data_IF_714362963843
#
_entry.id   IF_714362963843
#
_cell.length_a   1.000
_cell.length_b   1.000
_cell.length_c   1.000
_cell.angle_alpha   90.00
_cell.angle_beta   90.00
_cell.angle_gamma   90.00
#
_symmetry.space_group_name_H-M   'P 1'
#
loop_
_entity.id
_entity.type
_entity.pdbx_description
1 polymer ?
#
# COMPACT_ATOMS: atom_id res chain seq x y z
N UNK A 1 -9.11 -3.08 4.65
CA UNK A 1 -9.91 -4.16 3.48
C UNK A 1 -9.46 -4.50 2.31
N UNK A 2 -9.85 -5.51 1.46
CA UNK A 2 -9.22 -6.35 0.67
C UNK A 2 -9.96 -5.55 -0.50
N UNK A 3 -9.52 -4.83 -1.38
CA UNK A 3 -10.06 -3.95 -2.38
C UNK A 3 -9.95 -4.37 -3.67
N UNK A 4 -8.79 -5.25 -3.87
CA UNK A 4 -8.91 -6.11 -5.32
C UNK A 4 -7.56 -7.38 -5.32
N UNK A 5 -7.86 -8.36 -5.99
CA UNK A 5 -6.13 -8.82 -6.45
C UNK A 5 -5.59 -8.86 -7.05
N UNK A 6 -4.23 -9.49 -6.73
CA UNK A 6 -3.52 -8.70 -7.86
C UNK A 6 -2.58 -10.37 -7.87
N UNK A 7 -2.45 -11.20 -9.26
CA UNK A 7 -1.68 -12.18 -9.08
C UNK A 7 -1.41 -13.29 -8.01
N UNK A 8 -2.60 -13.39 -7.13
CA UNK A 8 -3.00 -14.01 -6.40
C UNK A 8 -2.64 -13.69 -4.87
N UNK A 9 -2.57 -12.55 -4.75
CA UNK A 9 -2.33 -11.60 -3.48
C UNK A 9 -3.31 -10.92 -3.39
N UNK A 10 -3.74 -10.57 -2.54
CA UNK A 10 -4.64 -10.14 -1.46
C UNK A 10 -4.24 -8.33 -2.03
N UNK A 11 -5.17 -7.25 -2.40
CA UNK A 11 -4.47 -5.81 -2.39
C UNK A 11 -5.47 -5.32 -1.27
N UNK A 12 -5.03 -4.24 -0.60
CA UNK A 12 -5.08 -4.04 0.63
C UNK A 12 -5.68 -1.85 0.41
N UNK A 13 -6.68 -1.36 0.49
CA UNK A 13 -7.16 -0.23 0.90
C UNK A 13 -6.86 0.02 2.73
N UNK A 14 -6.21 0.48 3.33
CA UNK A 14 -5.55 0.77 4.53
C UNK A 14 -6.16 2.28 4.99
N UNK A 15 -7.09 2.24 5.83
CA UNK A 15 -8.01 3.17 6.57
C UNK A 15 -7.65 3.49 8.27
N UNK A 16 -8.08 4.59 8.26
CA UNK A 16 -8.00 5.29 9.68
C UNK A 16 -9.39 5.43 9.97
N UNK A 17 -9.46 4.59 10.68
CA UNK A 17 -10.85 4.44 11.53
C UNK A 17 -11.38 5.23 12.28
N UNK A 18 -10.74 6.40 12.70
CA UNK A 18 -11.13 7.50 12.78
C UNK A 18 -11.98 9.02 12.00
N UNK A 19 -10.79 8.17 10.93
CA UNK A 19 -10.97 9.65 9.86
C UNK A 19 -11.67 9.40 8.80
N UNK A 20 -11.48 7.81 8.39
CA UNK A 20 -11.72 7.05 7.18
C UNK A 20 -11.32 7.78 5.96
N UNK A 21 -10.10 8.59 6.31
CA UNK A 21 -8.77 8.55 4.82
C UNK A 21 -7.44 7.30 4.79
N UNK A 22 -7.61 7.57 4.29
CA UNK A 22 -6.68 6.33 2.99
C UNK A 22 -5.08 6.58 3.31
N UNK A 23 -4.50 5.58 3.21
CA UNK A 23 -3.06 5.36 3.08
C UNK A 23 -2.49 5.55 1.68
N UNK A 24 -1.98 6.77 1.37
CA UNK A 24 -1.79 7.06 -0.50
C UNK A 24 -0.07 7.82 -0.50
N UNK A 25 0.78 6.83 -1.40
CA UNK A 25 1.38 8.00 -2.06
C UNK A 25 1.42 9.28 -2.60
N UNK A 26 2.29 10.05 -2.45
CA UNK A 26 1.97 11.30 -3.01
C UNK A 26 1.83 11.39 -4.68
N UNK A 27 0.82 11.94 -4.73
CA UNK A 27 0.79 12.31 -6.48
C UNK A 27 0.75 11.13 -7.38
N UNK A 28 0.70 10.06 -7.07
CA UNK A 28 1.24 8.44 -7.24
C UNK A 28 2.49 8.43 -8.14
N UNK A 29 3.53 8.93 -7.30
CA UNK A 29 4.93 9.41 -7.66
C UNK A 29 6.12 7.99 -7.66
N UNK A 30 6.34 7.55 -8.30
CA UNK A 30 6.91 5.87 -8.00
C UNK A 30 8.48 6.18 -7.78
N UNK A 31 8.83 7.56 -7.57
CA UNK A 31 10.99 7.78 -7.09
C UNK A 31 10.76 7.10 -5.56
N UNK A 32 12.03 6.67 -5.25
CA UNK A 32 12.35 6.49 -3.99
C UNK A 32 12.35 7.33 -3.19
N UNK A 33 11.97 7.69 -1.83
CA UNK A 33 11.71 8.49 -0.66
C UNK A 33 10.81 9.42 -1.13
N UNK A 34 9.73 9.42 -1.70
CA UNK A 34 8.30 9.79 -1.96
C UNK A 34 7.62 9.36 -0.73
N UNK A 35 6.46 10.67 -0.20
CA UNK A 35 6.07 11.28 1.00
C UNK A 35 4.75 9.47 0.87
N UNK A 36 4.33 9.47 1.63
CA UNK A 36 2.85 8.85 2.09
C UNK A 36 2.23 9.30 3.53
N UNK A 37 0.95 9.53 2.80
CA UNK A 37 -0.21 10.20 3.45
C UNK A 37 -1.32 9.72 3.50
N UNK A 38 -2.29 10.78 4.48
CA UNK A 38 -3.82 10.34 4.46
C UNK A 38 -4.49 10.80 3.61
N UNK A 39 -5.64 10.40 2.79
CA UNK A 39 -6.27 11.14 1.47
C UNK A 39 -7.21 11.02 1.93
N UNK A 40 -8.60 11.43 1.25
CA UNK A 40 -10.13 10.78 1.02
C UNK A 40 -9.74 9.30 0.08
N UNK A 41 -10.64 8.46 0.25
CA UNK A 41 -10.28 7.33 -0.71
C UNK A 41 -10.90 7.75 -2.07
N UNK A 42 -10.74 7.57 -2.96
CA UNK A 42 -11.12 7.62 -4.22
C UNK A 42 -10.73 6.48 -5.51
N UNK A 43 -10.10 5.28 -4.79
CA UNK A 43 -10.24 3.91 -5.17
C UNK A 43 -8.62 3.93 -5.91
N UNK A 44 -7.49 4.53 -6.24
CA UNK A 44 -7.02 4.68 -6.86
C UNK A 44 -5.97 4.15 -6.55
N UNK A 45 -5.42 3.72 -7.63
CA UNK A 45 -3.70 2.80 -7.64
C UNK A 45 -2.76 2.75 -6.73
N UNK A 46 -2.53 4.24 -6.23
CA UNK A 46 -1.39 5.02 -5.56
C UNK A 46 -2.08 4.98 -3.63
N UNK A 47 -3.24 4.24 -3.82
CA UNK A 47 -4.02 4.04 -1.97
C UNK A 47 -4.01 2.44 -1.99
N UNK A 48 -3.67 1.66 -3.24
CA UNK A 48 -3.74 -0.23 -2.94
C UNK A 48 -2.50 -0.48 -2.26
N UNK A 49 -2.47 -1.63 -1.84
CA UNK A 49 -1.04 -1.86 -0.98
C UNK A 49 -1.63 -3.22 -0.88
N UNK A 50 0.05 -3.72 -1.30
CA UNK A 50 0.37 -5.59 -1.13
C UNK A 50 1.30 -5.68 0.31
N UNK A 51 0.66 -6.36 1.10
CA UNK A 51 0.88 -6.87 2.46
C UNK A 51 1.86 -7.72 2.13
N UNK A 52 3.03 -7.52 2.41
CA UNK A 52 4.45 -8.91 2.48
C UNK A 52 4.57 -9.31 3.82
N UNK A 53 4.14 -10.23 4.03
CA UNK A 53 4.50 -11.33 4.98
C UNK A 53 6.25 -11.04 5.12
N UNK A 54 6.81 -9.92 6.40
CA UNK A 54 8.32 -10.04 6.49
C UNK A 54 8.57 -11.13 7.69
N UNK A 55 9.52 -12.27 7.52
CA UNK A 55 9.90 -13.23 8.96
C UNK A 55 11.25 -12.80 9.11
N UNK A 56 11.39 -12.27 10.86
CA UNK A 56 12.47 -11.08 11.15
C UNK A 56 13.75 -12.21 11.51
N UNK A 57 13.69 -13.49 11.14
CA UNK A 57 14.61 -14.77 11.30
C UNK A 57 15.67 -14.90 9.81
N UNK A 58 14.44 -14.50 8.68
CA UNK A 58 14.57 -14.94 7.12
C UNK A 58 15.40 -13.63 6.20
N UNK A 59 16.83 -13.72 5.77
CA UNK A 59 16.85 -12.87 5.66
C UNK A 59 16.11 -12.02 5.11
N UNK A 60 15.65 -10.68 4.74
CA UNK A 60 14.52 -9.89 4.49
C UNK A 60 14.25 -10.10 2.99
N UNK A 61 12.73 -10.26 2.53
CA UNK A 61 12.69 -10.13 1.22
C UNK A 61 12.83 -8.75 1.04
N UNK A 62 13.93 -8.27 0.34
CA UNK A 62 13.84 -7.16 -0.69
C UNK A 62 12.79 -7.07 -2.00
N UNK A 63 11.51 -6.40 -1.15
CA UNK A 63 10.46 -6.90 -2.85
C UNK A 63 10.59 -5.26 -3.10
N UNK A 64 11.56 -5.61 -4.49
CA UNK A 64 10.88 -4.06 -5.60
C UNK A 64 10.30 -4.31 -6.50
N UNK A 65 8.93 -4.43 -6.42
CA UNK A 65 7.97 -4.45 -7.79
C UNK A 65 8.10 -2.69 -8.18
N UNK A 66 8.26 -2.96 -9.80
CA UNK A 66 8.26 -2.10 -10.44
C UNK A 66 7.04 -1.41 -10.97
#
# INVERSE_FOLDING_TARGET
>A
MVVDQDDGDDVYEIQNVKRGKVMEVVGAQMTDGVMVVQRASVGAHHQQWNLIRVNPGAAAPRVYRR
#
